data_IF_503715879545
#
_entry.id   IF_503715879545
#
_cell.length_a   1.000
_cell.length_b   1.000
_cell.length_c   1.000
_cell.angle_alpha   90.00
_cell.angle_beta   90.00
_cell.angle_gamma   90.00
#
_symmetry.space_group_name_H-M   'P 1'
#
loop_
_entity.id
_entity.type
_entity.pdbx_description
1 polymer ?
#
# COMPACT_ATOMS: atom_id res chain seq x y z
N UNK A 1 0.50 -11.42 17.09
CA UNK A 1 0.91 -11.71 15.53
C UNK A 1 1.58 -10.17 15.22
N UNK A 2 2.54 -10.46 15.03
CA UNK A 2 3.08 -8.59 14.38
C UNK A 2 3.23 -8.47 13.37
N UNK A 3 1.86 -7.78 13.32
CA UNK A 3 1.02 -7.76 11.41
C UNK A 3 2.31 -6.82 11.09
N UNK A 4 3.07 -6.83 10.74
CA UNK A 4 4.36 -5.62 9.47
C UNK A 4 3.66 -4.92 8.71
N UNK A 5 4.09 -3.76 8.74
CA UNK A 5 3.68 -2.70 7.41
C UNK A 5 4.09 -3.79 6.12
N UNK A 6 5.21 -3.83 5.66
CA UNK A 6 5.67 -4.78 4.49
C UNK A 6 4.73 -5.38 4.67
N UNK A 7 4.27 -6.36 5.31
CA UNK A 7 2.93 -7.36 5.01
C UNK A 7 2.06 -7.24 4.60
N UNK A 8 1.65 -6.38 5.38
CA UNK A 8 0.14 -5.73 4.32
C UNK A 8 0.14 -5.28 3.46
N UNK A 9 1.37 -4.37 2.58
CA UNK A 9 1.66 -3.84 1.46
C UNK A 9 2.09 -4.48 0.59
N UNK A 10 2.08 -5.77 0.66
CA UNK A 10 2.84 -6.99 0.20
C UNK A 10 0.99 -7.60 -0.52
N UNK A 11 0.43 -8.00 0.47
CA UNK A 11 -1.09 -8.73 0.48
C UNK A 11 -1.85 -6.81 -0.33
N UNK A 12 -1.68 -6.25 -0.41
CA UNK A 12 -2.66 -5.10 -1.02
C UNK A 12 -1.51 -5.23 -2.39
N UNK A 13 -0.81 -5.26 -2.98
CA UNK A 13 -0.35 -5.46 -3.98
C UNK A 13 -1.04 -6.45 -4.75
N UNK A 14 -0.63 -7.52 -4.21
CA UNK A 14 -0.89 -8.83 -5.28
C UNK A 14 -2.23 -9.28 -5.26
N UNK A 15 -3.09 -9.15 -4.13
CA UNK A 15 -4.54 -9.04 -4.21
C UNK A 15 -5.42 -7.88 -4.45
N UNK A 16 -5.46 -7.01 -5.55
CA UNK A 16 -5.90 -5.74 -5.87
C UNK A 16 -5.97 -6.18 -7.27
N UNK A 17 -7.61 -6.20 -6.85
CA UNK A 17 -8.54 -6.30 -8.09
C UNK A 17 -7.77 -5.19 -9.82
N UNK A 18 -6.94 -4.45 -9.49
CA UNK A 18 -6.39 -4.20 -10.92
C UNK A 18 -4.82 -4.60 -10.97
N UNK A 19 -4.48 -5.59 -10.38
CA UNK A 19 -3.45 -6.83 -10.57
C UNK A 19 -2.02 -6.12 -10.00
N UNK A 20 -0.81 -6.48 -9.77
CA UNK A 20 0.21 -5.88 -9.42
C UNK A 20 1.00 -5.66 -10.68
N UNK A 21 1.19 -6.26 -11.93
CA UNK A 21 0.83 -5.29 -12.62
C UNK A 21 0.45 -4.18 -13.51
N UNK A 22 -0.32 -3.91 -13.34
CA UNK A 22 -0.94 -2.42 -13.57
C UNK A 22 -0.81 -1.13 -12.14
N UNK A 23 -0.50 -1.73 -11.17
CA UNK A 23 0.06 -1.55 -10.09
C UNK A 23 1.85 -0.62 -10.57
N UNK A 24 2.54 -1.40 -10.60
CA UNK A 24 3.79 -1.55 -10.94
C UNK A 24 3.79 -0.15 -12.56
N UNK A 25 3.14 -0.14 -13.36
CA UNK A 25 3.01 0.75 -14.42
C UNK A 25 2.63 1.82 -13.56
N UNK A 26 1.68 2.34 -12.83
CA UNK A 26 1.12 3.47 -12.24
C UNK A 26 2.10 4.13 -11.59
N UNK A 27 2.95 3.26 -10.84
CA UNK A 27 4.25 4.07 -9.81
C UNK A 27 5.27 3.91 -10.53
N UNK A 28 5.19 3.69 -11.78
CA UNK A 28 6.34 3.72 -12.65
C UNK A 28 7.90 2.90 -12.34
N UNK A 29 7.66 1.69 -11.60
CA UNK A 29 8.68 1.10 -11.53
C UNK A 29 8.44 -0.57 -12.48
N UNK A 30 9.34 -0.92 -13.13
CA UNK A 30 9.70 -2.84 -13.36
C UNK A 30 8.43 -3.38 -12.33
N UNK A 31 8.20 -3.88 -13.00
CA UNK A 31 7.19 -5.11 -12.16
C UNK A 31 8.26 -6.16 -10.91
N UNK A 32 9.25 -6.36 -11.59
CA UNK A 32 10.11 -7.29 -10.90
C UNK A 32 10.79 -6.49 -9.64
N UNK A 33 11.02 -5.46 -9.75
CA UNK A 33 11.73 -4.00 -9.10
C UNK A 33 10.59 -4.09 -7.77
N UNK A 34 8.98 -3.75 -8.00
CA UNK A 34 8.09 -3.34 -7.26
C UNK A 34 8.18 -5.00 -6.60
N UNK A 35 7.82 -5.94 -6.74
CA UNK A 35 7.80 -7.30 -6.08
C UNK A 35 8.42 -7.55 -5.20
N UNK A 36 9.88 -7.20 -5.64
CA UNK A 36 10.86 -7.55 -4.69
C UNK A 36 11.11 -6.24 -3.92
N UNK A 37 10.66 -5.05 -3.65
CA UNK A 37 10.55 -4.04 -2.95
C UNK A 37 9.24 -4.08 -1.64
N UNK A 38 8.18 -4.77 -2.32
CA UNK A 38 7.08 -5.29 -0.88
C UNK A 38 7.10 -6.77 -0.42
N UNK A 39 8.35 -7.35 -1.05
CA UNK A 39 8.01 -8.98 -0.66
C UNK A 39 8.73 -8.87 1.17
N UNK A 40 8.03 -9.41 1.95
CA UNK A 40 8.54 -9.33 3.32
C UNK A 40 9.72 -10.42 3.42
N UNK A 41 10.05 -11.28 2.66
CA UNK A 41 11.18 -12.04 2.69
C UNK A 41 12.31 -11.44 1.85
N UNK A 42 12.34 -10.62 0.92
CA UNK A 42 13.46 -9.80 0.62
C UNK A 42 14.06 -8.95 1.21
N UNK A 43 15.20 -9.21 2.09
CA UNK A 43 15.51 -8.37 3.13
C UNK A 43 16.68 -7.47 2.36
N UNK A 44 16.86 -7.34 1.06
CA UNK A 44 17.70 -6.76 0.42
C UNK A 44 17.09 -5.41 -0.69
N UNK A 45 15.64 -5.82 -0.82
CA UNK A 45 14.81 -4.37 -1.13
C UNK A 45 14.48 -3.88 0.17
N UNK A 46 14.06 -2.44 -0.46
CA UNK A 46 12.97 -1.65 0.72
C UNK A 46 11.65 -0.65 -0.11
N UNK A 47 10.80 -1.01 0.15
CA UNK A 47 9.83 0.05 -0.66
C UNK A 47 10.00 1.26 -0.10
N UNK A 48 10.16 2.80 -0.90
CA UNK A 48 9.93 3.75 -0.46
C UNK A 48 8.86 4.57 -0.09
N UNK A 49 9.05 5.54 0.88
CA UNK A 49 7.51 6.01 1.26
C UNK A 49 6.95 6.87 0.06
N UNK A 50 7.02 7.50 -0.96
CA UNK A 50 6.77 7.95 -2.37
C UNK A 50 5.65 6.79 -3.12
N UNK A 51 6.27 5.51 -3.32
CA UNK A 51 5.97 4.74 -3.62
C UNK A 51 5.01 3.85 -2.87
N UNK A 52 5.12 3.91 -1.32
CA UNK A 52 3.83 3.26 -0.50
C UNK A 52 2.66 4.31 -0.97
N UNK A 53 2.82 5.29 -1.26
CA UNK A 53 1.63 6.77 -1.27
C UNK A 53 1.14 6.52 -2.35
N UNK A 54 1.77 5.76 -3.57
CA UNK A 54 1.36 6.05 -4.97
C UNK A 54 0.27 4.70 -5.10
N UNK A 55 0.99 4.04 -4.14
CA UNK A 55 0.48 2.68 -4.08
C UNK A 55 -0.89 2.67 -3.46
N UNK A 56 -1.01 3.24 -2.41
CA UNK A 56 -2.31 3.44 -1.91
C UNK A 56 -3.34 4.27 -2.47
N UNK A 57 -3.28 5.63 -3.24
CA UNK A 57 -3.64 6.09 -4.31
C UNK A 57 -4.37 5.29 -5.37
N UNK A 58 -3.46 4.42 -6.26
CA UNK A 58 -3.99 3.97 -7.25
C UNK A 58 -4.68 2.88 -6.95
N UNK A 59 -4.57 2.31 -5.42
CA UNK A 59 -5.89 1.21 -5.57
C UNK A 59 -7.08 1.81 -4.51
N UNK A 60 -6.82 2.62 -4.30
CA UNK A 60 -7.90 3.71 -3.37
C UNK A 60 -8.16 2.81 -1.79
N UNK A 61 -7.02 1.89 -1.38
CA UNK A 61 -6.71 1.25 -0.17
C UNK A 61 -5.64 1.88 1.02
N UNK A 62 -6.70 2.24 1.72
CA UNK A 62 -5.62 3.02 2.96
C UNK A 62 -5.25 2.34 4.04
N UNK A 63 -5.67 1.32 3.92
CA UNK A 63 -5.15 0.23 5.37
C UNK A 63 -3.64 0.19 5.83
N UNK A 64 -2.57 0.89 4.81
CA UNK A 64 -1.36 0.40 5.31
C UNK A 64 -1.23 2.23 6.29
N UNK A 65 -2.18 3.13 5.94
CA UNK A 65 -1.85 4.35 6.49
C UNK A 65 -2.80 4.15 7.40
N UNK A 66 -3.79 3.36 7.87
CA UNK A 66 -4.72 3.04 9.13
C UNK A 66 -3.74 2.12 10.06
N UNK A 67 -2.61 1.23 9.69
CA UNK A 67 -1.73 0.43 10.31
C UNK A 67 -0.91 1.52 10.99
N UNK A 68 0.25 2.41 10.25
CA UNK A 68 1.11 3.49 10.28
C UNK A 68 0.44 4.24 11.53
N UNK A 69 -0.78 4.45 11.53
CA UNK A 69 -1.55 5.41 12.32
C UNK A 69 -1.79 4.63 13.95
N UNK A 70 -1.99 3.79 13.83
CA UNK A 70 -2.42 2.67 14.61
C UNK A 70 -1.01 2.62 15.96
N UNK A 71 -0.28 2.30 14.95
CA UNK A 71 1.31 1.77 15.60
C UNK A 71 1.58 2.73 16.45
N UNK A 72 1.37 3.90 15.98
CA UNK A 72 1.83 5.23 16.56
C UNK A 72 1.06 5.75 17.43
N UNK A 73 0.10 5.37 17.91
CA UNK A 73 -0.87 5.63 18.87
C UNK A 73 -1.67 6.59 18.25
N UNK A 74 -2.03 6.90 16.32
CA UNK A 74 -3.17 8.04 16.41
C UNK A 74 -4.47 6.81 15.50
N UNK A 75 -5.04 7.95 15.30
CA UNK A 75 -6.52 6.99 14.38
C UNK A 75 -6.33 8.09 12.57
N UNK A 76 -6.39 7.35 12.12
CA UNK A 76 -6.62 8.15 10.70
C UNK A 76 -8.06 9.01 10.72
N UNK A 77 -8.47 9.85 10.36
CA UNK A 77 -9.27 10.48 9.93
C UNK A 77 -9.37 10.91 8.68
N UNK A 78 -10.50 10.83 7.87
CA UNK A 78 -10.55 11.30 6.71
C UNK A 78 -11.12 13.02 6.78
N UNK A 79 -9.81 13.69 5.47
CA UNK A 79 -10.65 15.49 5.38
C UNK A 79 -11.86 14.82 5.39
N UNK A 80 -12.43 16.36 6.09
CA UNK A 80 -13.93 16.40 5.72
C UNK A 80 -14.49 17.28 4.01
N UNK A 81 -15.19 16.26 3.32
CA UNK A 81 -15.67 15.82 2.14
C UNK A 81 -14.85 15.00 1.12
N UNK A 82 -13.96 14.18 1.39
CA UNK A 82 -13.24 12.96 0.92
C UNK A 82 -13.65 11.92 1.08
N UNK A 83 -15.06 11.74 2.14
CA UNK A 83 -15.54 10.32 2.42
C UNK A 83 -16.69 9.93 2.08
N UNK A 84 -17.00 9.76 0.71
CA UNK A 84 -17.91 9.46 0.43
C UNK A 84 -17.98 9.08 -1.05
N UNK A 85 -17.06 8.21 -2.17
CA UNK A 85 -16.77 7.99 -3.06
C UNK A 85 -16.42 6.54 -3.35
N UNK A 86 -17.01 5.08 -2.63
CA UNK A 86 -18.05 4.30 -3.64
C UNK A 86 -18.88 3.86 -2.42
N UNK A 87 -20.07 3.87 -2.60
CA UNK A 87 -21.36 2.93 -2.30
C UNK A 87 -21.88 2.61 -3.82
N UNK A 88 -21.59 1.15 -4.36
CA UNK A 88 -22.51 0.12 -5.26
C UNK A 88 -23.40 -0.16 -4.09
#
# INVERSE_FOLDING_TARGET
MSNDLITTVHALVLESPIGAKAIAQAVGKPYSTLLREVNPYDTGAKLGAETLMHIMKTTGNVTPLEKMALEMGYRLEPAEGMGSTVRA
#
